data_IF_926397848018
#
_entry.id   IF_926397848018
#
_cell.length_a   1.000
_cell.length_b   1.000
_cell.length_c   1.000
_cell.angle_alpha   90.00
_cell.angle_beta   90.00
_cell.angle_gamma   90.00
#
_symmetry.space_group_name_H-M   'P 1'
#
loop_
_entity.id
_entity.type
_entity.pdbx_description
1 polymer ?
#
# COMPACT_ATOMS: atom_id res chain seq x y z
N UNK A 1 28.42 34.63 -40.64
CA UNK A 1 27.31 35.34 -39.58
C UNK A 1 26.56 33.84 -38.81
N UNK A 2 26.66 33.79 -37.37
CA UNK A 2 26.27 33.08 -36.52
C UNK A 2 25.53 33.77 -35.71
N UNK A 3 24.20 33.90 -35.49
CA UNK A 3 23.56 34.68 -34.96
C UNK A 3 23.29 33.65 -33.78
N UNK A 4 23.32 34.07 -32.74
CA UNK A 4 23.55 33.83 -30.92
C UNK A 4 21.62 34.32 -31.07
N UNK A 5 20.88 33.11 -30.77
CA UNK A 5 19.50 33.27 -30.09
C UNK A 5 19.66 33.52 -28.70
N UNK A 6 19.40 34.90 -27.73
CA UNK A 6 19.25 35.12 -26.78
C UNK A 6 17.97 34.57 -26.16
N UNK A 7 18.14 32.93 -25.22
CA UNK A 7 16.94 32.62 -24.81
C UNK A 7 16.47 33.79 -23.67
N UNK A 8 15.65 34.42 -23.69
CA UNK A 8 15.07 35.38 -22.43
C UNK A 8 14.89 34.79 -21.25
N UNK A 9 14.91 35.21 -19.91
CA UNK A 9 14.66 34.53 -18.49
C UNK A 9 13.06 34.61 -18.58
N UNK A 10 12.44 35.29 -19.38
CA UNK A 10 10.94 34.37 -19.30
C UNK A 10 9.97 32.84 -19.94
N UNK A 11 10.85 32.54 -20.91
CA UNK A 11 10.51 31.60 -21.36
C UNK A 11 10.61 30.31 -20.23
N UNK A 12 12.46 30.33 -19.91
CA UNK A 12 12.63 29.20 -18.34
C UNK A 12 11.36 29.25 -17.30
N UNK A 13 10.52 30.47 -16.76
CA UNK A 13 9.46 30.71 -15.89
C UNK A 13 8.44 29.62 -16.45
N UNK A 14 7.86 29.86 -17.24
CA UNK A 14 7.00 29.11 -18.43
C UNK A 14 6.86 27.36 -18.06
N UNK A 15 8.56 27.09 -18.72
CA UNK A 15 8.60 25.61 -18.76
C UNK A 15 8.68 24.98 -17.44
N UNK A 16 8.78 25.47 -16.60
CA UNK A 16 9.47 25.26 -15.09
C UNK A 16 7.48 25.09 -13.96
N UNK A 17 6.84 26.23 -14.82
CA UNK A 17 5.67 26.46 -14.19
C UNK A 17 4.54 25.04 -14.81
N UNK A 18 4.93 24.49 -16.23
CA UNK A 18 4.01 23.85 -16.81
C UNK A 18 4.29 21.97 -16.40
N UNK A 19 5.71 21.69 -15.62
CA UNK A 19 5.81 20.03 -14.77
C UNK A 19 5.50 20.47 -14.05
N UNK A 20 5.48 21.48 -13.13
CA UNK A 20 4.76 21.28 -11.82
C UNK A 20 2.99 20.96 -11.97
N UNK A 21 2.51 21.28 -12.94
CA UNK A 21 1.21 21.31 -12.84
C UNK A 21 1.24 20.03 -13.13
N UNK A 22 1.56 19.24 -14.42
CA UNK A 22 1.32 17.75 -14.36
C UNK A 22 1.53 16.69 -13.32
N UNK A 23 2.35 17.03 -12.54
CA UNK A 23 2.71 16.37 -11.51
C UNK A 23 1.92 16.50 -9.71
N UNK A 24 0.76 17.20 -10.16
CA UNK A 24 -0.26 16.99 -9.23
C UNK A 24 -1.26 16.85 -10.07
N UNK A 25 -1.72 16.60 -11.41
CA UNK A 25 -2.61 16.09 -12.11
C UNK A 25 -2.79 14.53 -11.45
N UNK A 26 -1.87 14.17 -11.39
CA UNK A 26 -1.61 12.47 -11.42
C UNK A 26 -1.84 11.93 -10.55
N UNK A 27 -1.18 12.49 -8.80
CA UNK A 27 -1.47 12.36 -8.42
C UNK A 27 -3.14 12.14 -7.57
N UNK A 28 -3.58 13.21 -7.61
CA UNK A 28 -5.32 13.40 -7.71
C UNK A 28 -6.19 12.57 -8.40
N UNK A 29 -5.49 11.86 -9.86
CA UNK A 29 -6.38 11.08 -10.51
C UNK A 29 -6.20 9.52 -10.21
N UNK A 30 -4.85 9.26 -9.40
CA UNK A 30 -4.57 7.59 -8.34
C UNK A 30 -5.40 7.69 -7.79
N UNK A 31 -5.38 8.84 -6.70
CA UNK A 31 -6.71 8.77 -5.21
C UNK A 31 -7.77 8.31 -5.44
N UNK A 32 -8.57 9.14 -6.45
CA UNK A 32 -9.48 9.06 -7.22
C UNK A 32 -10.06 7.15 -7.77
N UNK A 33 -9.09 6.92 -8.54
CA UNK A 33 -9.39 5.45 -8.79
C UNK A 33 -9.18 4.87 -7.60
N UNK A 34 -8.34 4.94 -7.17
CA UNK A 34 -8.35 3.54 -5.47
C UNK A 34 -9.72 3.90 -4.68
N UNK A 35 -10.47 5.42 -4.49
CA UNK A 35 -11.70 5.25 -4.09
C UNK A 35 -12.47 4.20 -4.41
N UNK A 36 -12.77 4.63 -6.01
CA UNK A 36 -13.88 4.05 -6.67
C UNK A 36 -13.94 2.30 -7.06
N UNK A 37 -12.73 2.05 -6.80
CA UNK A 37 -12.28 0.30 -6.10
C UNK A 37 -12.75 -0.10 -5.16
N UNK A 38 -12.24 0.98 -3.76
CA UNK A 38 -12.38 0.32 -2.28
C UNK A 38 -13.76 1.04 -1.73
N UNK A 39 -14.61 1.57 -2.63
CA UNK A 39 -16.48 1.36 -2.54
C UNK A 39 -17.21 0.41 -1.77
N UNK A 40 -17.37 -1.08 -2.63
CA UNK A 40 -17.59 -1.62 -2.32
C UNK A 40 -17.16 -2.39 -0.94
N UNK A 41 -16.39 -2.32 -0.25
CA UNK A 41 -15.60 -2.62 0.78
C UNK A 41 -15.92 -2.03 1.99
N UNK A 42 -15.68 -0.55 1.59
CA UNK A 42 -15.76 0.72 2.65
C UNK A 42 -16.92 1.53 2.95
N UNK A 43 -17.54 1.29 1.72
CA UNK A 43 -18.38 2.61 1.45
C UNK A 43 -17.87 4.38 1.39
N UNK A 44 -17.43 4.78 2.11
CA UNK A 44 -17.19 5.99 2.07
C UNK A 44 -15.47 5.79 2.29
N UNK A 45 -14.54 5.25 1.43
CA UNK A 45 -13.20 5.10 1.47
C UNK A 45 -12.58 6.44 1.56
N UNK A 46 -12.14 6.86 3.62
CA UNK A 46 -11.38 7.71 3.74
C UNK A 46 -9.54 7.69 3.71
N UNK A 47 -8.92 8.31 3.07
CA UNK A 47 -7.09 7.97 3.23
C UNK A 47 -6.98 8.33 4.33
N UNK A 48 -6.09 7.88 5.06
CA UNK A 48 -5.93 7.87 6.63
C UNK A 48 -4.22 8.28 6.61
N UNK A 49 -3.43 8.06 5.92
CA UNK A 49 -2.16 8.44 5.35
C UNK A 49 -1.44 7.50 4.20
N UNK A 50 -0.43 7.72 3.73
CA UNK A 50 0.70 7.47 2.98
C UNK A 50 1.86 7.27 3.27
N UNK A 51 2.76 6.39 2.62
CA UNK A 51 4.25 6.88 2.52
C UNK A 51 5.08 5.56 1.63
N UNK A 52 5.95 5.84 1.68
CA UNK A 52 7.53 4.88 0.52
C UNK A 52 7.73 4.28 1.90
N UNK A 53 8.09 3.43 1.57
CA UNK A 53 8.87 2.06 1.65
C UNK A 53 10.16 1.66 1.09
N UNK A 54 10.95 2.34 1.67
CA UNK A 54 12.35 2.12 1.08
C UNK A 54 13.24 1.09 1.84
N UNK A 55 13.94 0.56 1.37
CA UNK A 55 15.31 -1.27 2.29
C UNK A 55 16.41 -0.80 1.76
N UNK A 56 16.92 -0.50 2.88
CA UNK A 56 19.00 -0.25 2.26
C UNK A 56 18.98 0.77 1.19
N UNK A 57 18.48 1.31 1.53
CA UNK A 57 18.28 2.92 0.06
C UNK A 57 16.89 2.33 -1.19
N UNK A 58 16.67 1.18 -0.95
CA UNK A 58 15.94 1.30 -2.46
C UNK A 58 14.23 0.91 -2.17
N UNK A 59 13.72 2.04 -3.23
CA UNK A 59 12.48 2.14 -3.02
C UNK A 59 11.47 0.72 -3.32
N UNK A 60 10.87 0.74 -2.04
CA UNK A 60 10.24 -1.24 -2.50
C UNK A 60 8.52 -0.49 -3.19
N UNK A 61 7.99 -0.16 -2.20
CA UNK A 61 6.68 0.44 -2.73
C UNK A 61 5.72 1.78 -2.14
N UNK A 62 4.86 2.64 -2.51
CA UNK A 62 4.41 3.28 -1.50
C UNK A 62 2.82 2.48 -1.47
N UNK A 63 2.57 3.02 0.33
CA UNK A 63 2.08 2.35 0.88
C UNK A 63 0.74 3.42 0.76
N UNK A 64 -0.81 3.24 1.03
CA UNK A 64 -1.57 3.96 1.64
C UNK A 64 -2.80 3.17 2.04
N UNK A 65 -2.88 3.56 3.52
CA UNK A 65 -3.81 3.20 3.99
C UNK A 65 -5.19 3.90 4.04
N UNK A 66 -6.57 2.99 3.96
CA UNK A 66 -7.74 3.75 3.67
C UNK A 66 -8.80 3.16 4.62
N UNK A 67 -10.09 3.83 5.32
CA UNK A 67 -10.44 3.15 6.21
C UNK A 67 -11.66 3.94 5.82
N UNK A 68 -12.70 3.48 5.96
CA UNK A 68 -13.92 3.52 5.81
C UNK A 68 -14.96 4.49 7.22
N UNK A 69 -13.81 4.70 7.85
CA UNK A 69 -13.75 6.22 9.00
C UNK A 69 -12.78 7.27 8.55
N UNK A 70 -13.49 8.63 8.54
CA UNK A 70 -12.36 9.38 8.90
C UNK A 70 -11.84 9.44 10.23
N UNK A 71 -10.25 9.76 10.52
CA UNK A 71 -9.88 9.43 11.78
C UNK A 71 -9.76 8.14 12.34
N UNK A 72 -9.26 7.52 11.90
CA UNK A 72 -9.03 5.98 12.13
C UNK A 72 -7.52 6.55 12.78
N UNK A 73 -7.31 5.78 14.19
CA UNK A 73 -6.37 5.69 15.11
C UNK A 73 -5.53 4.85 14.79
N UNK A 74 -3.91 4.25 15.33
CA UNK A 74 -3.38 3.16 15.62
C UNK A 74 -3.85 1.98 16.62
N UNK A 75 -4.80 2.54 17.43
CA UNK A 75 -5.56 1.97 18.43
C UNK A 75 -6.91 0.75 18.19
N UNK A 76 -7.54 1.99 17.16
CA UNK A 76 -8.52 1.38 16.59
C UNK A 76 -8.44 0.27 15.19
N UNK A 77 -7.68 0.41 14.23
CA UNK A 77 -7.43 -0.45 13.75
C UNK A 77 -8.09 -1.79 13.02
N UNK A 78 -7.59 -2.51 13.86
CA UNK A 78 -8.41 -4.00 14.16
C UNK A 78 -9.96 -3.83 14.36
N UNK A 79 -11.05 -3.29 14.81
CA UNK A 79 -11.92 -3.24 14.70
C UNK A 79 -12.96 -2.45 13.70
N UNK A 80 -11.89 -1.95 12.87
CA UNK A 80 -12.28 -0.79 11.35
C UNK A 80 -12.33 -1.91 9.94
N UNK A 81 -13.08 -2.09 9.60
CA UNK A 81 -13.16 -1.95 7.81
C UNK A 81 -11.82 -1.22 7.16
N UNK A 82 -10.73 -2.08 6.51
CA UNK A 82 -9.96 -0.56 6.19
C UNK A 82 -8.73 -1.59 4.68
N UNK A 83 -8.29 -0.69 4.10
CA UNK A 83 -7.95 -1.24 3.10
C UNK A 83 -5.84 -0.66 2.83
N UNK A 84 -5.19 -1.44 2.77
CA UNK A 84 -4.11 -1.34 2.38
C UNK A 84 -3.48 -1.52 1.18
N UNK A 85 -3.48 -0.28 0.26
CA UNK A 85 -2.98 -0.40 -1.33
C UNK A 85 -1.26 -0.57 -1.04
N UNK A 86 -0.33 -1.20 -2.11
CA UNK A 86 0.92 -1.26 -2.27
C UNK A 86 0.81 -0.68 -3.66
N UNK A 87 1.44 -0.39 -4.18
CA UNK A 87 1.99 0.47 -5.14
C UNK A 87 3.17 0.10 -5.19
N UNK A 88 3.73 -0.91 -6.10
CA UNK A 88 4.96 -1.65 -6.24
C UNK A 88 6.25 -0.67 -7.22
N UNK A 89 7.25 -0.53 -6.92
CA UNK A 89 8.44 0.50 -7.33
C UNK A 89 9.28 -0.04 -8.07
N UNK A 90 9.15 -1.83 -8.31
CA UNK A 90 9.60 -2.49 -8.36
C UNK A 90 9.16 -4.02 -8.79
N UNK A 91 9.62 -5.26 -9.99
CA UNK A 91 8.93 -6.59 -9.56
C UNK A 91 9.48 -7.15 -8.62
N UNK A 92 8.11 -7.93 -8.23
CA UNK A 92 8.62 -9.14 -7.62
C UNK A 92 7.93 -10.17 -7.98
N UNK A 93 8.55 -11.41 -7.56
CA UNK A 93 7.49 -12.73 -7.52
C UNK A 93 6.63 -12.70 -6.91
N UNK A 94 5.54 -13.49 -6.70
CA UNK A 94 4.22 -13.63 -6.15
C UNK A 94 4.79 -14.41 -4.50
N UNK A 95 5.35 -15.22 -4.75
CA UNK A 95 5.84 -16.33 -4.12
C UNK A 95 6.97 -15.50 -2.62
N UNK A 96 7.73 -14.63 -3.76
CA UNK A 96 8.39 -13.75 -2.70
C UNK A 96 7.84 -13.06 -1.23
N UNK A 97 6.73 -12.36 -2.06
CA UNK A 97 6.09 -11.75 -1.20
C UNK A 97 5.44 -11.95 -0.27
N UNK A 98 4.76 -13.54 -0.80
CA UNK A 98 4.01 -14.28 0.44
C UNK A 98 5.33 -14.98 1.69
N UNK A 99 6.15 -15.74 1.32
CA UNK A 99 7.17 -15.67 1.99
C UNK A 99 8.00 -14.73 3.08
N UNK A 100 7.40 -13.13 2.05
CA UNK A 100 8.23 -12.60 3.49
C UNK A 100 7.29 -12.02 3.80
N UNK A 101 5.96 -12.04 3.71
CA UNK A 101 5.12 -11.82 4.61
C UNK A 101 4.79 -12.73 5.80
N UNK A 102 5.21 -13.67 5.28
CA UNK A 102 5.23 -14.98 6.53
C UNK A 102 6.33 -14.86 7.57
N UNK A 103 7.39 -14.30 6.73
CA UNK A 103 8.83 -14.23 8.05
C UNK A 103 8.83 -12.49 8.84
N UNK A 104 7.97 -11.92 8.17
CA UNK A 104 7.16 -10.60 8.97
C UNK A 104 6.41 -10.92 10.03
N UNK A 105 5.52 -11.64 9.60
CA UNK A 105 4.64 -12.30 10.60
C UNK A 105 5.48 -13.15 11.94
N UNK A 106 5.97 -13.82 11.40
CA UNK A 106 7.05 -14.59 12.41
C UNK A 106 8.02 -14.00 13.65
N UNK A 107 8.89 -12.59 12.88
CA UNK A 107 9.33 -11.71 13.57
C UNK A 107 8.92 -11.30 14.92
N UNK A 108 7.06 -10.52 14.47
CA UNK A 108 6.47 -10.32 15.51
C UNK A 108 6.21 -11.13 16.32
N UNK A 109 5.29 -12.15 15.78
CA UNK A 109 4.64 -13.15 16.67
C UNK A 109 5.17 -14.60 16.54
N UNK A 110 6.46 -15.72 16.89
CA UNK A 110 6.22 -16.87 16.32
C UNK A 110 5.16 -17.89 16.40
N UNK A 111 5.10 -18.56 15.61
CA UNK A 111 4.05 -19.43 14.79
C UNK A 111 4.74 -21.02 14.97
N UNK A 112 3.70 -21.91 15.29
CA UNK A 112 4.21 -23.62 14.44
C UNK A 112 4.67 -23.36 13.44
N UNK A 113 5.17 -24.36 13.29
CA UNK A 113 5.81 -24.90 11.25
C UNK A 113 4.76 -24.76 10.62
N UNK A 114 3.88 -25.40 11.07
CA UNK A 114 2.50 -26.10 10.59
C UNK A 114 1.70 -25.23 9.70
N UNK A 115 1.47 -23.86 10.67
CA UNK A 115 0.69 -23.11 10.85
C UNK A 115 1.40 -22.11 9.90
N UNK A 116 2.45 -21.77 10.31
CA UNK A 116 3.02 -20.82 9.31
C UNK A 116 3.21 -21.31 7.53
N UNK A 117 3.77 -22.76 7.52
CA UNK A 117 3.04 -23.45 6.07
C UNK A 117 2.02 -23.35 5.72
N UNK A 118 1.08 -23.52 6.64
CA UNK A 118 -0.43 -22.85 5.51
C UNK A 118 -0.72 -21.99 4.90
N UNK A 119 -0.63 -21.00 5.94
CA UNK A 119 -0.59 -19.76 5.57
C UNK A 119 0.11 -18.93 4.44
N UNK A 120 1.25 -19.54 4.16
CA UNK A 120 2.38 -19.44 3.51
C UNK A 120 1.89 -20.02 1.95
N UNK A 121 1.17 -21.45 2.29
CA UNK A 121 0.50 -21.74 1.22
C UNK A 121 -0.59 -20.64 0.88
N UNK A 122 -1.54 -20.57 1.16
CA UNK A 122 -2.52 -19.69 1.19
C UNK A 122 -2.30 -18.15 0.61
N UNK A 123 -1.19 -17.76 1.22
CA UNK A 123 -0.45 -16.31 0.10
C UNK A 123 -0.36 -16.92 -0.72
N UNK A 124 0.54 -17.82 -1.37
CA UNK A 124 1.48 -18.28 -2.42
C UNK A 124 0.14 -18.29 -3.60
N UNK A 125 -1.20 -19.00 -3.13
CA UNK A 125 -2.07 -18.88 -3.83
C UNK A 125 -2.33 -18.07 -4.95
N UNK A 126 -2.78 -16.49 -3.52
CA UNK A 126 -3.47 -15.58 -4.13
C UNK A 126 -2.28 -14.73 -5.18
N UNK A 127 -1.30 -14.22 -4.22
CA UNK A 127 -0.35 -13.34 -4.70
C UNK A 127 0.31 -13.50 -6.21
N UNK A 128 0.02 -12.86 -6.91
CA UNK A 128 0.74 -12.30 -8.42
C UNK A 128 1.97 -12.03 -8.27
N UNK A 129 2.79 -12.38 -9.89
CA UNK A 129 3.83 -11.61 -9.68
C UNK A 129 3.17 -10.26 -9.86
N UNK A 130 4.20 -9.49 -9.49
CA UNK A 130 4.08 -7.93 -9.62
C UNK A 130 5.16 -7.15 -10.36
N UNK A 131 4.52 -6.36 -11.03
CA UNK A 131 5.38 -5.30 -11.98
C UNK A 131 5.67 -3.73 -11.56
N UNK A 132 6.64 -2.83 -11.46
CA UNK A 132 6.67 -1.59 -11.47
C UNK A 132 5.86 -1.15 -12.08
N UNK A 133 4.78 -0.07 -10.72
CA UNK A 133 3.66 0.61 -11.09
C UNK A 133 2.57 -0.61 -10.95
N UNK A 134 2.48 -1.40 -10.70
CA UNK A 134 1.24 -2.65 -10.26
C UNK A 134 0.56 -2.21 -8.61
N UNK A 135 -0.12 -2.58 -8.52
CA UNK A 135 -0.81 -2.22 -7.17
C UNK A 135 -1.67 -3.54 -6.46
N UNK A 136 -0.92 -4.26 -5.49
CA UNK A 136 -1.56 -4.85 -4.79
C UNK A 136 -2.66 -4.71 -3.64
N UNK A 137 -3.73 -4.71 -3.32
CA UNK A 137 -4.13 -4.25 -2.23
C UNK A 137 -5.10 -5.31 -1.46
N UNK A 138 -4.59 -4.98 -0.11
CA UNK A 138 -5.34 -6.08 0.99
C UNK A 138 -6.41 -5.00 1.51
N UNK A 139 -7.39 -6.07 2.20
CA UNK A 139 -8.79 -5.37 2.33
C UNK A 139 -9.06 -6.36 3.64
N UNK A 140 -8.49 -5.54 4.73
CA UNK A 140 -9.05 -6.10 6.64
C UNK A 140 -10.41 -6.16 6.50
N UNK A 141 -11.39 -7.21 6.96
CA UNK A 141 -12.85 -6.77 7.52
C UNK A 141 -12.70 -8.14 8.91
N UNK A 142 -12.98 -6.93 9.72
CA UNK A 142 -12.77 -7.44 11.16
C UNK A 142 -13.53 -9.06 10.96
N UNK A 143 -13.10 -9.94 11.65
CA UNK A 143 -14.09 -11.45 12.02
C UNK A 143 -14.09 -12.05 10.80
N UNK A 144 -14.12 -11.52 9.45
CA UNK A 144 -14.42 -11.74 8.47
C UNK A 144 -13.48 -12.52 7.76
N UNK A 145 -12.09 -11.84 7.39
CA UNK A 145 -10.80 -11.96 6.60
C UNK A 145 -10.31 -11.15 6.20
N UNK A 146 -9.80 -11.30 4.80
CA UNK A 146 -8.97 -10.07 4.19
C UNK A 146 -9.84 -10.40 2.73
N UNK A 147 -9.91 -9.79 1.75
CA UNK A 147 -10.16 -9.43 0.29
C UNK A 147 -8.56 -9.13 -0.15
N UNK A 148 -7.92 -9.84 -1.60
CA UNK A 148 -7.31 -9.19 -2.05
C UNK A 148 -7.76 -8.72 -3.55
N UNK A 149 -7.10 -7.67 -3.76
CA UNK A 149 -7.10 -6.99 -5.18
C UNK A 149 -5.70 -6.45 -6.27
N UNK A 150 -6.19 -6.49 -7.02
CA UNK A 150 -4.85 -6.51 -8.15
C UNK A 150 -4.84 -5.58 -9.16
N UNK A 151 -4.59 -4.01 -9.55
CA UNK A 151 -4.94 -3.02 -10.24
C UNK A 151 -6.23 -3.08 -9.95
N UNK A 152 -6.95 -3.45 -8.86
CA UNK A 152 -8.71 -3.10 -9.03
C UNK A 152 -9.47 -4.21 -9.11
N UNK A 153 -8.81 -5.53 -9.49
CA UNK A 153 -9.18 -6.60 -9.93
C UNK A 153 -9.11 -7.70 -8.80
N UNK A 154 -10.32 -8.45 -8.20
CA UNK A 154 -10.67 -8.95 -7.48
C UNK A 154 -9.47 -10.16 -7.48
N UNK A 155 -9.02 -11.01 -6.61
CA UNK A 155 -7.95 -11.67 -7.12
C UNK A 155 -8.65 -13.25 -5.89
N UNK A 156 -9.13 -12.95 -4.83
CA UNK A 156 -9.58 -13.89 -3.80
C UNK A 156 -9.45 -13.82 -2.65
N UNK A 157 -10.08 -14.40 -1.48
CA UNK A 157 -9.84 -14.11 0.02
C UNK A 157 -9.14 -15.19 1.09
N UNK A 158 -9.23 -14.77 1.98
CA UNK A 158 -8.71 -15.58 2.83
C UNK A 158 -9.44 -15.59 3.87
N UNK A 159 -11.01 -16.34 4.37
CA UNK A 159 -11.47 -16.83 5.33
C UNK A 159 -10.70 -17.22 7.12
N UNK A 160 -9.49 -16.34 7.39
CA UNK A 160 -8.81 -17.09 8.55
C UNK A 160 -8.83 -15.31 9.14
N UNK A 161 -9.18 -15.25 10.30
CA UNK A 161 -9.56 -13.84 11.04
C UNK A 161 -7.98 -13.34 11.64
N UNK A 162 -7.53 -14.86 12.00
CA UNK A 162 -5.78 -14.81 12.70
C UNK A 162 -5.01 -14.32 11.79
N UNK A 163 -4.66 -14.77 10.65
CA UNK A 163 -4.04 -14.67 9.24
C UNK A 163 -4.47 -13.40 9.02
N UNK A 164 -5.45 -12.88 8.83
CA UNK A 164 -5.72 -11.45 8.53
C UNK A 164 -5.30 -10.57 9.55
N UNK A 165 -5.80 -10.42 10.64
CA UNK A 165 -4.54 -9.51 11.45
C UNK A 165 -3.41 -9.59 11.43
N UNK A 166 -2.31 -10.67 11.46
CA UNK A 166 -1.59 -10.67 11.56
C UNK A 166 -0.28 -10.31 10.14
N UNK A 167 -1.35 -10.59 9.00
CA UNK A 167 -0.67 -9.55 7.77
C UNK A 167 -1.06 -8.29 8.13
N UNK A 168 -2.12 -7.87 8.60
CA UNK A 168 -1.93 -6.46 9.03
C UNK A 168 -0.94 -5.71 9.64
N UNK A 169 -0.64 -6.84 10.56
CA UNK A 169 0.43 -6.51 11.78
C UNK A 169 1.59 -6.34 11.21
N UNK A 170 2.13 -6.49 9.85
CA UNK A 170 3.43 -6.42 9.56
C UNK A 170 3.64 -5.15 9.54
N UNK A 171 2.39 -4.03 9.13
CA UNK A 171 2.53 -2.48 8.85
C UNK A 171 1.84 -1.84 10.05
N UNK A 172 0.88 -2.40 10.78
CA UNK A 172 -0.25 -1.82 11.27
C UNK A 172 0.31 -1.82 12.79
N UNK A 173 1.20 -3.30 13.77
CA UNK A 173 1.13 -2.98 14.66
C UNK A 173 2.16 -2.45 15.10
N UNK A 174 2.31 -2.64 16.93
CA UNK A 174 3.31 -1.80 17.24
C UNK A 174 4.75 -2.30 17.57
N UNK A 175 5.19 -3.62 17.00
CA UNK A 175 6.01 -4.34 17.43
C UNK A 175 6.66 -4.54 15.22
N UNK A 176 6.07 -3.59 13.69
CA UNK A 176 6.45 -3.52 13.01
C UNK A 176 7.87 -3.46 12.63
N UNK A 177 8.43 -3.92 11.73
CA UNK A 177 9.91 -3.78 11.59
C UNK A 177 10.09 -2.23 11.13
N UNK A 178 8.76 -1.86 10.86
CA UNK A 178 9.25 -0.31 9.75
C UNK A 178 8.25 0.71 10.66
N UNK A 179 8.08 1.12 12.00
CA UNK A 179 7.93 1.93 12.55
C UNK A 179 7.63 2.88 12.12
N UNK A 180 8.42 3.72 11.21
CA UNK A 180 8.47 5.08 10.56
C UNK A 180 7.20 5.19 9.58
N UNK A 181 7.43 4.04 9.15
CA UNK A 181 6.31 3.69 8.00
C UNK A 181 4.73 3.50 8.38
N UNK A 182 4.89 2.74 9.53
CA UNK A 182 3.75 2.58 10.30
C UNK A 182 3.15 4.50 10.93
N UNK A 183 4.20 4.80 11.41
CA UNK A 183 3.60 6.82 11.69
C UNK A 183 3.00 7.28 11.19
N UNK A 184 3.91 7.13 9.37
CA UNK A 184 3.55 8.14 8.32
C UNK A 184 2.03 7.19 7.99
N UNK A 185 1.64 6.08 7.94
CA UNK A 185 0.39 5.38 7.58
C UNK A 185 -1.04 6.42 8.68
N UNK A 186 -0.55 6.41 9.90
CA UNK A 186 -1.48 7.03 10.45
C UNK A 186 -1.47 8.42 10.78
N UNK A 187 -0.38 8.82 10.27
CA UNK A 187 -0.08 10.52 9.90
C UNK A 187 -1.40 11.49 8.93
N UNK A 188 -2.33 11.65 9.53
CA UNK A 188 -3.55 12.51 9.20
C UNK A 188 -2.26 13.50 8.38
N UNK A 189 -2.96 13.50 6.54
CA UNK A 189 -2.14 14.54 5.77
C UNK A 189 -2.46 15.50 6.53
N UNK A 190 -1.09 16.28 6.74
CA UNK A 190 -1.07 17.67 7.72
C UNK A 190 -1.09 18.73 6.54
#
# INVERSE_FOLDING_TARGET
NIRFMVITRRESLLLALAINCCLFGVVSAQSKVSESRLMPYLGTPNLVGQAKFTYWGIDVYQASLWSSESGLTPEQWETKPLALDLLYLRDFKGADIAKRSIDEIQAQSPLPKTKAQAWLKSLEVIFPNVSKGQTLTGIYLPNAGIHFLFDGTYLGEIKDPELSKSFFDIWLSKQTSAPELRKKLFAKNL
#
